data_IF_691035463638
#
_entry.id   IF_691035463638
#
_cell.length_a   1.000
_cell.length_b   1.000
_cell.length_c   1.000
_cell.angle_alpha   90.00
_cell.angle_beta   90.00
_cell.angle_gamma   90.00
#
_symmetry.space_group_name_H-M   'P 1'
#
loop_
_entity.id
_entity.type
_entity.pdbx_description
1 polymer ?
#
# COMPACT_ATOMS: atom_id res chain seq x y z
N UNK A 1 -9.51 28.52 0.74
CA UNK A 1 -9.35 27.84 0.33
C UNK A 1 -7.79 27.13 0.12
N UNK A 2 -7.12 28.24 0.95
CA UNK A 2 -5.35 27.12 1.00
C UNK A 2 -5.64 26.75 2.44
N UNK A 3 -6.58 26.23 3.64
CA UNK A 3 -5.77 25.51 4.42
C UNK A 3 -6.47 23.91 3.57
N UNK A 4 -7.17 23.81 2.89
CA UNK A 4 -7.89 22.35 2.25
C UNK A 4 -6.72 22.10 1.48
N UNK A 5 -5.70 22.73 0.85
CA UNK A 5 -4.82 22.19 -0.14
C UNK A 5 -3.65 21.91 0.88
N UNK A 6 -3.33 22.44 2.28
CA UNK A 6 -2.01 22.12 3.21
C UNK A 6 -2.57 20.68 3.99
N UNK A 7 -3.81 20.39 4.10
CA UNK A 7 -4.08 19.16 4.43
C UNK A 7 -4.26 18.36 3.62
N UNK A 8 -4.41 18.04 2.54
CA UNK A 8 -4.39 17.58 1.59
C UNK A 8 -3.00 16.93 0.96
N UNK A 9 -2.09 18.22 1.04
CA UNK A 9 -0.66 18.06 0.96
C UNK A 9 -0.32 17.37 2.27
N UNK A 10 -0.13 16.93 3.29
CA UNK A 10 0.11 16.85 4.48
C UNK A 10 -0.63 15.07 4.87
N UNK A 11 -1.83 15.15 4.58
CA UNK A 11 -2.58 13.79 3.99
C UNK A 11 -1.99 13.23 3.11
N UNK A 12 -0.98 13.67 1.78
CA UNK A 12 -0.64 12.92 1.07
C UNK A 12 0.57 12.77 1.14
N UNK A 13 1.18 12.92 2.11
CA UNK A 13 2.80 12.84 3.09
C UNK A 13 2.75 11.65 3.82
N UNK A 14 1.43 11.14 4.06
CA UNK A 14 1.24 10.21 5.26
C UNK A 14 1.40 8.51 4.30
N UNK A 15 0.88 9.17 2.61
CA UNK A 15 0.60 8.04 2.11
C UNK A 15 1.68 7.45 1.13
N UNK A 16 2.30 6.47 1.04
CA UNK A 16 3.24 6.46 0.30
C UNK A 16 3.29 4.62 -1.11
N UNK A 17 3.63 5.30 -2.28
CA UNK A 17 3.40 4.21 -3.21
C UNK A 17 4.38 3.21 -3.08
N UNK A 18 4.22 1.97 -2.66
CA UNK A 18 4.84 0.70 -2.82
C UNK A 18 4.36 -0.47 -3.87
N UNK A 19 5.77 -1.03 -4.27
CA UNK A 19 5.58 -2.08 -4.81
C UNK A 19 5.67 -3.20 -3.87
N UNK A 20 4.90 -4.07 -3.76
CA UNK A 20 5.14 -5.36 -3.35
C UNK A 20 4.66 -6.60 -3.68
N UNK A 21 5.53 -7.53 -3.44
CA UNK A 21 5.60 -9.14 -3.52
C UNK A 21 5.09 -10.02 -2.94
N UNK A 22 3.76 -10.18 -2.61
CA UNK A 22 3.65 -10.86 -1.21
C UNK A 22 2.94 -12.14 -1.80
N UNK A 23 3.62 -13.49 -0.74
CA UNK A 23 3.20 -15.13 -1.18
C UNK A 23 1.71 -15.12 -1.10
N UNK A 24 0.91 -15.68 -1.80
CA UNK A 24 -0.59 -16.27 -1.68
C UNK A 24 -0.63 -16.50 -0.22
N UNK A 25 0.30 -17.28 0.57
CA UNK A 25 -0.23 -17.35 1.96
C UNK A 25 0.26 -16.36 3.10
N UNK A 26 0.29 -14.74 2.56
CA UNK A 26 -0.10 -13.87 3.26
C UNK A 26 -1.10 -13.03 2.62
N UNK A 27 -1.90 -13.70 2.30
CA UNK A 27 -3.42 -12.72 1.27
C UNK A 27 -4.06 -12.04 2.53
N UNK A 28 -3.91 -12.00 3.86
CA UNK A 28 -3.84 -11.16 4.95
C UNK A 28 -3.97 -10.27 4.42
N UNK A 29 -2.40 -9.78 4.60
CA UNK A 29 -1.61 -8.83 4.48
C UNK A 29 -2.33 -7.79 2.71
N UNK A 30 -2.92 -8.33 2.41
CA UNK A 30 -3.29 -7.80 0.74
C UNK A 30 -4.81 -7.43 1.18
N UNK A 31 -5.42 -7.65 2.21
CA UNK A 31 -7.06 -7.29 2.67
C UNK A 31 -6.80 -6.21 3.65
N UNK A 32 -5.90 -6.60 4.13
CA UNK A 32 -5.73 -5.00 4.97
C UNK A 32 -4.87 -3.93 4.35
N UNK A 33 -4.12 -4.10 3.26
CA UNK A 33 -3.88 -3.16 2.25
C UNK A 33 -5.02 -1.95 1.53
N UNK A 34 -5.52 -3.72 1.42
CA UNK A 34 -7.41 -3.51 0.68
C UNK A 34 -7.89 -2.09 1.53
N UNK A 35 -7.94 -2.70 2.73
CA UNK A 35 -8.86 -1.73 3.75
C UNK A 35 -8.34 -0.44 3.64
N UNK A 36 -7.30 -0.10 4.44
CA UNK A 36 -6.37 0.89 4.89
C UNK A 36 -5.66 1.51 4.11
N UNK A 37 -5.63 1.44 2.60
CA UNK A 37 -4.41 2.30 1.89
C UNK A 37 -5.12 2.01 0.26
N UNK A 38 -4.76 2.44 -0.45
CA UNK A 38 -5.69 2.46 -1.71
C UNK A 38 -4.83 1.55 -2.75
N UNK A 39 -5.17 0.57 -3.35
CA UNK A 39 -4.98 0.04 -4.80
C UNK A 39 -5.07 0.36 -5.98
N UNK A 40 -3.49 0.66 -6.37
CA UNK A 40 -2.69 0.68 -7.82
C UNK A 40 -3.38 -0.31 -8.65
N UNK A 41 -2.09 -1.52 -8.25
CA UNK A 41 -2.38 -2.47 -9.37
C UNK A 41 -2.04 -3.97 -8.47
N UNK A 42 -2.62 -5.00 -9.58
CA UNK A 42 -2.71 -5.93 -8.62
C UNK A 42 -2.76 -7.11 -9.32
N UNK A 43 -1.60 -7.89 -9.55
CA UNK A 43 -1.37 -9.02 -10.35
C UNK A 43 -1.02 -10.41 -9.77
N UNK A 44 -1.26 -11.50 -10.28
CA UNK A 44 -1.26 -12.87 -9.55
C UNK A 44 -0.30 -13.61 -10.35
N UNK A 45 1.08 -13.82 -9.90
CA UNK A 45 2.07 -14.55 -10.55
C UNK A 45 2.49 -15.81 -10.10
N UNK A 46 1.56 -16.89 -10.18
CA UNK A 46 2.02 -18.52 -9.65
C UNK A 46 1.74 -18.54 -8.13
N UNK A 47 2.34 -18.46 -7.56
CA UNK A 47 2.39 -18.12 -5.90
C UNK A 47 2.79 -16.49 -5.36
N UNK A 48 2.17 -15.81 -5.87
CA UNK A 48 3.02 -14.53 -5.52
C UNK A 48 1.79 -13.10 -6.03
N UNK A 49 2.08 -12.25 -5.47
CA UNK A 49 0.54 -11.48 -5.93
C UNK A 49 1.64 -10.26 -6.07
N UNK A 50 1.94 -9.80 -7.33
CA UNK A 50 2.32 -8.39 -7.35
C UNK A 50 1.32 -7.42 -7.26
N UNK A 51 1.82 -6.29 -6.01
CA UNK A 51 0.85 -5.24 -5.54
C UNK A 51 1.28 -3.95 -5.83
N UNK A 52 1.16 -3.32 -6.48
CA UNK A 52 1.31 -1.72 -6.67
C UNK A 52 -0.10 -0.66 -6.12
N UNK A 53 0.57 0.01 -4.33
CA UNK A 53 -0.44 0.39 -3.19
C UNK A 53 0.18 1.62 -2.74
N UNK A 54 -0.80 2.38 -2.81
CA UNK A 54 -0.36 3.61 -1.94
C UNK A 54 -0.82 3.36 -0.45
N UNK A 55 -0.10 3.22 0.47
CA UNK A 55 -0.25 2.63 1.92
C UNK A 55 0.06 3.63 2.54
N UNK A 56 -0.43 3.83 3.63
CA UNK A 56 -0.81 4.86 4.99
C UNK A 56 0.65 4.54 5.73
N UNK A 57 1.43 4.98 6.12
CA UNK A 57 2.74 5.12 7.14
C UNK A 57 2.83 4.08 8.39
N UNK A 58 1.95 3.92 8.67
CA UNK A 58 1.55 3.24 9.80
C UNK A 58 1.83 1.30 9.12
N UNK A 59 1.16 0.89 8.08
CA UNK A 59 1.87 -0.37 7.45
C UNK A 59 3.01 -0.22 6.51
N UNK A 60 3.96 0.69 6.10
CA UNK A 60 4.84 0.44 5.42
C UNK A 60 5.61 -0.44 6.66
N UNK A 61 5.89 -0.69 7.84
CA UNK A 61 6.47 -1.33 8.66
C UNK A 61 6.45 -2.87 8.87
N UNK A 62 5.22 -3.00 8.24
CA UNK A 62 4.16 -3.83 8.15
C UNK A 62 4.75 -5.03 6.51
N UNK A 63 4.50 -4.06 5.61
CA UNK A 63 5.02 -4.88 4.50
C UNK A 63 6.33 -4.61 3.96
N UNK A 64 7.31 -4.09 4.92
CA UNK A 64 8.58 -3.46 4.38
C UNK A 64 9.76 -4.87 4.11
N UNK A 65 9.05 -6.08 4.70
CA UNK A 65 9.53 -7.62 4.03
C UNK A 65 9.13 -8.18 2.68
N UNK A 66 8.08 -7.40 2.27
CA UNK A 66 7.46 -8.16 0.66
C UNK A 66 7.56 -6.95 -0.17
N UNK A 67 8.61 -5.74 -0.20
CA UNK A 67 8.94 -4.54 -0.64
C UNK A 67 9.66 -5.10 -1.81
N UNK A 68 9.80 -5.04 -3.43
CA UNK A 68 10.17 -5.68 -4.51
C UNK A 68 11.48 -4.13 -5.07
#
# INVERSE_FOLDING_TARGET
EELQEKMMQEVSHLHKKVRLRIPQSHYELVSEIRGAGNILSCEYEENDILLEAEIPHHLERKVFHFLS
#
